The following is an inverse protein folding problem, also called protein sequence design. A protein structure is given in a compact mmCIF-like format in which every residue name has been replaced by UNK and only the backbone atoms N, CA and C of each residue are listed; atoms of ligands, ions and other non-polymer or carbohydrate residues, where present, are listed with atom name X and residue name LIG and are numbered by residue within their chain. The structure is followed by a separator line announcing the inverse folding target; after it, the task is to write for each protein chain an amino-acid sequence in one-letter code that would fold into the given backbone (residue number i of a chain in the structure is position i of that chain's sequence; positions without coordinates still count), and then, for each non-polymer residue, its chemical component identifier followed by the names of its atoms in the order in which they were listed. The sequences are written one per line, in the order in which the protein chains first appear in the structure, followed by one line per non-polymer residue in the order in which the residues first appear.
data_IF_248579201420
#
_entry.id   IF_248579201420
#
_cell.length_a   1.000
_cell.length_b   1.000
_cell.length_c   1.000
_cell.angle_alpha   90.00
_cell.angle_beta   90.00
_cell.angle_gamma   90.00
#
_symmetry.space_group_name_H-M   'P 1'
#
loop_
_entity.id
_entity.type
_entity.pdbx_description
1 polymer ?
#
# COMPACT_ATOMS: atom_id res chain seq x y z
N UNK A 1 -4.73 44.72 -18.49
CA UNK A 1 -3.61 43.37 -17.85
C UNK A 1 -4.18 42.51 -16.70
N UNK A 2 -4.80 40.85 -17.91
CA UNK A 2 -5.89 39.95 -16.96
C UNK A 2 -4.79 39.05 -16.23
N UNK A 3 -5.20 39.18 -14.76
CA UNK A 3 -4.35 38.25 -13.66
C UNK A 3 -4.72 36.84 -13.68
N UNK A 4 -5.93 36.82 -14.98
CA UNK A 4 -6.08 35.12 -14.91
C UNK A 4 -5.61 34.37 -15.82
N UNK A 5 -4.53 35.44 -17.61
CA UNK A 5 -3.63 35.11 -18.40
C UNK A 5 -2.80 34.10 -17.75
N UNK A 6 -1.83 35.46 -16.77
CA UNK A 6 -0.38 34.71 -16.12
C UNK A 6 -0.69 33.82 -15.58
N UNK A 7 -1.67 33.37 -14.59
CA UNK A 7 -1.78 31.97 -13.59
C UNK A 7 -1.85 30.91 -14.94
N UNK A 8 -2.84 30.92 -15.91
CA UNK A 8 -2.95 29.73 -16.65
C UNK A 8 -1.26 29.49 -17.56
N UNK A 9 -0.75 30.68 -18.13
CA UNK A 9 0.62 30.48 -18.34
C UNK A 9 1.76 29.88 -17.41
N UNK A 10 1.54 30.23 -15.86
CA UNK A 10 2.28 30.00 -15.27
C UNK A 10 2.23 28.29 -14.74
N UNK A 11 0.88 28.11 -14.07
CA UNK A 11 0.36 26.31 -14.85
C UNK A 11 0.96 25.77 -15.66
N UNK A 12 0.67 26.11 -16.63
CA UNK A 12 1.72 25.87 -17.80
C UNK A 12 2.81 25.92 -18.36
N UNK A 13 3.37 26.38 -17.81
CA UNK A 13 4.89 26.80 -17.28
C UNK A 13 5.40 25.31 -16.27
N UNK A 14 4.96 25.27 -15.15
CA UNK A 14 5.13 24.67 -14.30
C UNK A 14 4.91 22.98 -14.77
N UNK A 15 4.09 22.91 -15.48
CA UNK A 15 3.86 21.25 -16.17
C UNK A 15 4.66 21.59 -17.30
N UNK A 16 5.78 21.82 -17.52
CA UNK A 16 6.93 21.97 -18.82
C UNK A 16 8.43 21.60 -17.85
N UNK A 17 7.85 22.16 -16.36
CA UNK A 17 9.52 21.67 -15.94
C UNK A 17 9.79 20.28 -16.01
N UNK A 18 10.61 19.33 -16.22
CA UNK A 18 11.42 18.16 -15.91
C UNK A 18 11.07 17.74 -14.47
N UNK A 19 11.32 18.27 -13.53
CA UNK A 19 11.38 17.87 -12.70
C UNK A 19 9.68 17.81 -11.88
N UNK A 20 8.53 18.57 -12.62
CA UNK A 20 6.86 18.34 -12.04
C UNK A 20 6.57 17.12 -12.98
N UNK A 21 7.02 17.16 -14.20
CA UNK A 21 6.96 16.28 -15.03
C UNK A 21 7.45 14.90 -14.40
N UNK A 22 8.50 14.48 -13.88
CA UNK A 22 9.13 13.21 -13.09
C UNK A 22 8.28 12.89 -11.78
N UNK A 23 8.34 13.92 -10.99
CA UNK A 23 7.24 13.96 -9.23
C UNK A 23 6.41 13.25 -10.26
N UNK A 24 5.44 13.50 -10.91
CA UNK A 24 3.96 13.43 -11.73
C UNK A 24 3.98 11.72 -11.99
N UNK A 25 4.90 11.54 -12.76
CA UNK A 25 5.34 9.85 -13.64
C UNK A 25 5.56 9.41 -12.19
N UNK A 26 6.37 9.32 -11.27
CA UNK A 26 6.24 9.09 -9.99
C UNK A 26 5.26 8.70 -9.17
N UNK A 27 4.55 9.62 -8.96
CA UNK A 27 3.32 9.90 -7.92
C UNK A 27 2.17 8.30 -8.57
N UNK A 28 2.21 8.63 -10.11
CA UNK A 28 1.57 7.50 -10.96
C UNK A 28 2.02 6.18 -10.86
N UNK A 29 3.14 5.67 -11.02
CA UNK A 29 3.59 4.65 -10.94
C UNK A 29 3.32 3.84 -9.51
N UNK A 30 4.00 4.79 -8.19
CA UNK A 30 3.34 4.46 -6.85
C UNK A 30 1.48 4.44 -7.23
N UNK A 31 0.37 5.06 -7.34
CA UNK A 31 -0.23 4.57 -7.72
C UNK A 31 -0.96 3.68 -8.09
N UNK A 32 -0.50 2.78 -9.68
CA UNK A 32 -0.59 1.80 -9.97
C UNK A 32 0.03 0.53 -9.37
N UNK A 33 1.58 0.64 -8.72
CA UNK A 33 1.92 -0.46 -7.97
C UNK A 33 0.70 -0.67 -6.72
N UNK A 34 0.36 0.48 -5.96
CA UNK A 34 -0.77 0.39 -4.78
C UNK A 34 -2.16 -0.20 -5.32
N UNK A 35 -2.10 -0.65 -6.59
CA UNK A 35 -3.77 -0.81 -6.73
C UNK A 35 -3.58 -2.21 -7.32
N UNK A 36 -2.14 -2.41 -7.82
CA UNK A 36 -2.21 -3.75 -8.47
C UNK A 36 -1.51 -4.89 -6.78
N UNK A 37 -0.85 -4.62 -6.00
CA UNK A 37 -1.15 -4.32 -4.29
C UNK A 37 -1.90 -4.82 -3.92
N UNK A 38 -2.68 -4.13 -3.07
CA UNK A 38 -4.25 -4.62 -3.20
C UNK A 38 -5.03 -5.39 -3.67
N UNK A 39 -5.31 -5.30 -4.96
CA UNK A 39 -6.22 -6.03 -5.61
C UNK A 39 -5.56 -7.50 -5.64
N UNK A 40 -4.01 -7.90 -5.73
CA UNK A 40 -3.03 -9.18 -5.59
C UNK A 40 -3.78 -9.77 -4.11
N UNK A 41 -3.17 -8.64 -3.17
CA UNK A 41 -3.54 -9.77 -1.30
C UNK A 41 -4.74 -9.63 -1.62
N UNK A 42 -5.68 -9.06 -1.86
CA UNK A 42 -7.70 -9.34 -1.61
C UNK A 42 -7.31 -10.63 -2.24
N UNK A 43 -7.29 -10.78 -3.59
CA UNK A 43 -7.42 -11.82 -4.58
C UNK A 43 -6.72 -12.89 -3.60
N UNK A 44 -5.72 -12.80 -2.95
CA UNK A 44 -5.18 -14.31 -2.21
C UNK A 44 -5.67 -14.29 -0.95
N UNK A 45 -6.48 -13.38 -0.47
CA UNK A 45 -7.36 -13.67 1.07
C UNK A 45 -8.62 -14.30 0.30
N UNK A 46 -9.11 -13.60 -0.43
CA UNK A 46 -10.65 -14.33 -0.83
C UNK A 46 -10.20 -15.73 -1.39
N UNK A 47 -9.04 -15.77 -1.75
CA UNK A 47 -8.84 -17.70 -1.77
C UNK A 47 -8.57 -18.64 -0.96
N UNK A 48 -9.11 -18.26 0.62
CA UNK A 48 -8.79 -18.33 1.75
C UNK A 48 -10.69 -19.00 2.29
N UNK A 49 -10.98 -18.39 1.35
CA UNK A 49 -12.84 -18.68 1.70
C UNK A 49 -13.12 -17.72 2.80
N UNK A 50 -12.92 -16.61 3.53
CA UNK A 50 -12.33 -15.51 4.24
C UNK A 50 -13.85 -14.75 4.04
N UNK A 51 -14.59 -14.20 5.14
CA UNK A 51 -15.51 -13.18 4.96
C UNK A 51 -15.08 -12.09 4.10
N UNK A 52 -15.74 -11.38 2.80
CA UNK A 52 -15.61 -10.27 2.40
C UNK A 52 -15.47 -9.09 3.55
N UNK A 53 -15.45 -9.14 4.16
CA UNK A 53 -15.56 -7.93 5.02
C UNK A 53 -14.01 -7.65 5.63
N UNK A 54 -13.81 -9.31 6.29
CA UNK A 54 -12.15 -9.37 6.82
C UNK A 54 -11.45 -8.65 5.89
N UNK A 55 -11.59 -9.67 4.60
CA UNK A 55 -10.74 -9.06 3.57
C UNK A 55 -10.62 -7.78 2.49
N UNK A 56 -11.40 -7.11 3.37
CA UNK A 56 -11.75 -5.93 2.88
C UNK A 56 -10.53 -4.87 3.33
N UNK A 57 -9.72 -5.06 4.36
CA UNK A 57 -8.46 -4.60 4.50
C UNK A 57 -7.47 -4.56 3.52
N UNK A 58 -7.59 -4.98 2.25
CA UNK A 58 -6.93 -4.55 1.25
C UNK A 58 -7.48 -3.98 0.32
N UNK A 59 -8.89 -3.74 0.15
CA UNK A 59 -9.62 -3.37 -1.28
C UNK A 59 -9.02 -1.68 -1.16
N UNK A 60 -8.41 -1.01 -0.58
CA UNK A 60 -8.10 0.33 -0.86
C UNK A 60 -7.18 0.35 -0.91
N UNK A 61 -6.27 0.79 -1.81
CA UNK A 61 -4.81 0.88 -2.62
C UNK A 61 -4.04 1.59 -1.64
N UNK A 62 -4.48 2.90 -1.28
CA UNK A 62 -3.78 3.60 -0.03
C UNK A 62 -3.23 2.54 1.05
N UNK A 63 -3.86 1.65 1.41
CA UNK A 63 -3.62 0.84 2.72
C UNK A 63 -2.45 -0.20 2.37
N UNK A 64 -2.19 -0.18 1.08
CA UNK A 64 -0.91 -0.86 0.24
C UNK A 64 0.41 0.17 -0.10
N UNK A 65 0.29 1.40 0.61
CA UNK A 65 1.32 2.07 0.84
C UNK A 65 2.91 1.37 1.10
N UNK A 66 3.65 0.86 0.77
CA UNK A 66 4.84 0.10 1.25
C UNK A 66 5.61 -0.10 -0.15
N UNK A 67 5.61 0.75 -1.06
CA UNK A 67 6.51 0.48 -2.38
C UNK A 67 7.65 1.65 -2.59
N UNK A 68 8.36 1.59 -2.91
CA UNK A 68 9.64 3.06 -3.89
C UNK A 68 9.95 2.39 -4.22
N UNK A 69 10.71 3.03 -5.47
CA UNK A 69 11.69 2.63 -6.08
C UNK A 69 12.87 3.74 -6.42
N UNK A 70 14.13 2.96 -5.59
CA UNK A 70 15.30 3.39 -5.90
C UNK A 70 16.48 3.10 -7.20
N UNK A 71 16.30 3.94 -7.90
CA UNK A 71 17.65 3.68 -8.95
C UNK A 71 17.37 2.05 -9.58
N UNK A 72 15.79 1.98 -10.21
CA UNK A 72 15.40 0.80 -10.23
C UNK A 72 15.10 -0.41 -9.62
N UNK A 73 15.33 -0.51 -8.36
CA UNK A 73 15.56 -1.56 -7.12
C UNK A 73 13.88 -1.07 -6.48
N UNK A 74 13.21 -1.83 -7.12
CA UNK A 74 11.72 -1.80 -5.67
C UNK A 74 11.98 -2.27 -4.49
N UNK A 75 11.74 -1.62 -3.36
CA UNK A 75 12.28 -1.63 -2.12
C UNK A 75 10.74 -1.88 -1.50
N UNK A 76 10.61 -2.74 -0.30
CA UNK A 76 9.47 -2.32 0.75
C UNK A 76 9.94 -1.60 1.96
N UNK A 77 9.17 -0.19 2.09
CA UNK A 77 8.92 0.05 2.88
C UNK A 77 8.06 -0.30 3.97
N UNK A 78 8.56 0.47 5.49
CA UNK A 78 8.04 0.94 6.48
C UNK A 78 7.00 1.69 6.20
N UNK A 79 5.59 1.65 7.08
CA UNK A 79 4.70 2.18 7.10
C UNK A 79 4.97 2.73 8.92
N UNK A 80 5.03 3.84 8.73
CA UNK A 80 4.80 4.30 10.23
C UNK A 80 3.61 3.99 10.91
N UNK A 81 2.64 4.41 10.52
CA UNK A 81 1.22 4.14 11.20
C UNK A 81 0.79 2.57 11.04
N UNK A 82 1.29 1.71 10.50
CA UNK A 82 0.91 0.23 10.28
C UNK A 82 0.85 -0.58 10.98
N UNK A 83 0.72 -1.48 11.73
CA UNK A 83 0.94 -2.29 13.04
C UNK A 83 1.88 -3.35 12.36
N UNK A 84 2.50 -4.11 13.21
CA UNK A 84 3.57 -5.42 12.97
C UNK A 84 3.08 -6.41 12.30
N UNK A 85 1.49 -6.32 13.12
CA UNK A 85 0.54 -7.83 12.75
C UNK A 85 0.28 -7.57 11.15
N UNK A 86 -0.12 -6.39 10.77
CA UNK A 86 -0.93 -6.12 9.36
C UNK A 86 0.36 -5.98 8.50
N UNK A 87 1.44 -5.49 9.04
CA UNK A 87 2.79 -5.64 8.10
C UNK A 87 3.02 -7.42 7.92
N UNK A 88 3.21 -7.98 8.79
CA UNK A 88 3.28 -9.25 8.54
C UNK A 88 2.23 -10.14 7.70
N UNK A 89 0.96 -10.09 7.94
CA UNK A 89 -0.29 -10.74 6.94
C UNK A 89 0.00 -10.06 5.72
N UNK A 90 0.75 -8.74 5.07
CA UNK A 90 1.07 -8.44 4.01
C UNK A 90 1.97 -8.70 3.38
N UNK A 91 2.84 -9.51 4.05
CA UNK A 91 4.49 -9.91 3.76
C UNK A 91 4.47 -11.47 3.19
N UNK A 92 3.23 -12.16 4.46
CA UNK A 92 3.02 -13.57 3.65
C UNK A 92 2.05 -13.80 2.99
N UNK A 93 1.04 -12.73 2.51
CA UNK A 93 0.33 -12.99 1.08
C UNK A 93 1.70 -12.99 -0.10
N UNK A 94 2.20 -12.03 -0.08
CA UNK A 94 3.40 -12.09 -1.12
C UNK A 94 3.55 -13.27 -1.83
N UNK A 95 4.47 -14.16 -0.84
CA UNK A 95 4.74 -15.51 -1.68
C UNK A 95 3.62 -16.14 -1.91
N UNK A 96 2.86 -16.58 -1.13
CA UNK A 96 1.81 -17.12 -1.32
C UNK A 96 0.93 -16.74 -2.68
N UNK A 97 0.82 -15.32 -3.34
CA UNK A 97 0.49 -15.05 -4.42
C UNK A 97 1.51 -15.56 -5.72
N UNK A 98 2.92 -15.28 -5.74
CA UNK A 98 3.84 -16.18 -6.46
C UNK A 98 3.70 -17.72 -6.80
N UNK A 99 3.70 -18.58 -5.34
CA UNK A 99 2.97 -20.13 -5.40
C UNK A 99 2.16 -19.78 -6.57
N UNK A 100 0.93 -19.86 -6.00
CA UNK A 100 -0.02 -19.67 -6.81
C UNK A 100 0.23 -19.36 -8.44
N UNK A 101 0.87 -18.32 -8.78
CA UNK A 101 1.01 -18.01 -9.75
C UNK A 101 1.95 -19.09 -10.67
N UNK A 102 2.77 -19.61 -10.08
CA UNK A 102 3.85 -21.00 -10.32
C UNK A 102 3.36 -22.12 -10.39
N UNK A 103 2.04 -22.66 -9.44
CA UNK A 103 1.23 -23.74 -10.01
C UNK A 103 0.53 -23.72 -10.69
N UNK A 104 0.12 -22.53 -11.07
CA UNK A 104 -0.51 -22.43 -12.74
C UNK A 104 -0.25 -22.22 -13.76
N UNK A 105 1.22 -22.64 -13.73
CA UNK A 105 2.10 -22.34 -15.05
C UNK A 105 3.01 -21.44 -15.59
N UNK A 106 2.12 -20.78 -14.57
CA UNK A 106 3.05 -18.90 -15.81
C UNK A 106 4.19 -18.54 -14.98
N UNK A 107 5.12 -19.75 -15.73
CA UNK A 107 6.59 -19.92 -14.97
C UNK A 107 7.29 -18.25 -16.27
N UNK A 108 6.54 -17.88 -16.29
CA UNK A 108 7.39 -16.79 -17.91
C UNK A 108 6.74 -15.81 -17.15
N UNK A 109 5.68 -15.75 -16.18
CA UNK A 109 5.25 -14.02 -15.83
C UNK A 109 5.72 -13.59 -14.48
N UNK A 110 6.37 -14.72 -13.94
CA UNK A 110 6.60 -14.64 -12.33
C UNK A 110 7.70 -13.75 -12.16
N UNK A 111 9.04 -13.52 -13.20
CA UNK A 111 9.92 -12.01 -12.84
C UNK A 111 8.83 -10.76 -13.20
N UNK A 112 7.86 -10.76 -13.63
CA UNK A 112 6.73 -9.64 -14.13
C UNK A 112 6.14 -9.40 -12.48
N UNK A 113 5.89 -10.49 -11.86
CA UNK A 113 4.92 -10.00 -10.76
C UNK A 113 5.86 -9.15 -9.84
N UNK A 114 4.92 -7.82 -9.33
CA UNK A 114 5.69 -6.67 -8.47
C UNK A 114 6.16 -7.37 -7.10
N UNK A 115 5.43 -8.19 -6.40
CA UNK A 115 5.69 -8.41 -5.17
C UNK A 115 7.08 -9.60 -5.54
N UNK A 116 7.50 -10.29 -6.39
CA UNK A 116 8.82 -10.91 -6.57
C UNK A 116 10.01 -9.99 -7.09
N UNK A 117 9.44 -8.65 -7.35
CA UNK A 117 10.68 -7.70 -8.07
C UNK A 117 11.22 -6.70 -6.65
N UNK A 118 10.10 -6.65 -5.69
CA UNK A 118 10.29 -6.19 -4.18
C UNK A 118 10.95 -6.57 -3.17
N UNK A 119 12.39 -5.64 -2.93
CA UNK A 119 13.23 -6.15 -1.62
C UNK A 119 12.54 -5.67 -0.29
N UNK A 120 12.58 -6.40 0.74
CA UNK A 120 12.97 -5.63 2.19
C UNK A 120 13.71 -4.89 2.17
N UNK A 121 13.42 -3.95 2.99
CA UNK A 121 14.06 -2.56 3.17
C UNK A 121 13.46 -2.51 5.09
N UNK A 122 14.59 -2.15 5.75
CA UNK A 122 14.44 -1.07 7.18
C UNK A 122 14.35 0.16 7.01
N UNK A 123 13.73 0.56 5.78
CA UNK A 123 13.62 2.43 5.73
C UNK A 123 12.10 2.44 5.71
N UNK A 124 11.74 3.28 6.67
CA UNK A 124 10.51 4.16 6.49
C UNK A 124 9.82 5.06 5.45
N UNK A 125 8.54 4.61 4.85
CA UNK A 125 8.01 5.66 4.32
C UNK A 125 7.93 7.20 5.11
N UNK A 126 8.80 8.51 4.29
CA UNK A 126 8.43 9.40 4.98
C UNK A 126 7.47 10.27 4.78
N UNK A 127 6.71 10.17 3.37
CA UNK A 127 5.36 10.71 3.61
C UNK A 127 4.51 9.52 3.42
N UNK A 128 4.47 9.12 4.19
CA UNK A 128 3.36 7.78 4.53
C UNK A 128 1.91 7.95 4.84
N UNK A 129 1.23 8.24 3.23
CA UNK A 129 -0.26 8.91 3.74
C UNK A 129 -1.16 7.47 4.85
N UNK A 130 -1.36 7.95 5.94
CA UNK A 130 -2.31 7.52 6.81
C UNK A 130 -3.72 7.56 6.35
N UNK A 131 -4.17 5.83 6.43
CA UNK A 131 -5.88 5.89 5.69
C UNK A 131 -6.54 5.98 6.83
N UNK A 132 -7.87 5.97 6.28
CA UNK A 132 -8.98 6.49 7.23
C UNK A 132 -10.11 5.15 7.20
N UNK A 133 -10.03 4.81 7.99
CA UNK A 133 -11.47 3.87 7.95
C UNK A 133 -10.85 2.22 8.06
N UNK A 134 -9.47 2.20 8.74
CA UNK A 134 -9.05 0.78 8.76
C UNK A 134 -9.68 0.28 10.28
N UNK A 135 -9.80 -0.52 10.61
CA UNK A 135 -9.59 -1.06 11.75
C UNK A 135 -8.37 -1.04 12.95
N UNK A 136 -8.91 -0.63 14.09
CA UNK A 136 -8.22 -0.47 15.18
C UNK A 136 -7.06 -0.87 15.38
N UNK A 137 -7.05 -2.06 15.62
CA UNK A 137 -5.53 -2.90 15.42
C UNK A 137 -4.44 -3.29 14.55
N UNK A 138 -4.88 -2.80 13.16
CA UNK A 138 -4.04 -2.30 12.31
C UNK A 138 -3.40 -1.17 11.99
N UNK A 139 -3.31 -0.36 12.96
CA UNK A 139 -2.94 1.35 13.52
C UNK A 139 -1.91 0.41 14.02
N UNK A 140 -0.17 1.12 13.97
CA UNK A 140 0.75 0.84 15.12
C UNK A 140 0.16 0.98 16.46
N UNK A 141 0.16 0.81 18.13
CA UNK A 141 0.08 1.55 18.61
C UNK A 141 0.74 2.28 19.38
N UNK A 142 2.08 2.49 18.57
CA UNK A 142 3.03 3.86 18.92
C UNK A 142 2.43 4.91 18.23
N UNK A 143 1.96 4.26 16.69
CA UNK A 143 1.30 5.55 16.28
C UNK A 143 0.03 6.13 16.76
N UNK A 144 -0.72 5.06 17.30
CA UNK A 144 -1.93 5.57 18.28
C UNK A 144 -1.86 6.47 19.31
N UNK A 145 -0.56 5.85 20.21
CA UNK A 145 -0.49 6.88 21.43
C UNK A 145 0.53 8.40 20.82
N UNK A 146 0.64 8.63 19.95
CA UNK A 146 1.04 10.30 19.43
C UNK A 146 -0.37 10.85 19.08
N UNK A 147 -1.31 10.52 18.65
CA UNK A 147 -2.75 11.13 18.34
C UNK A 147 -2.76 11.81 19.36
N UNK A 148 -3.70 13.02 18.90
CA UNK A 148 -4.95 13.22 20.03
C UNK A 148 -6.00 13.03 20.08
N UNK A 149 -7.02 13.08 20.36
CA UNK A 149 -8.51 12.40 20.67
C UNK A 149 -9.38 13.20 19.48
N UNK A 150 -8.91 14.19 18.50
CA UNK A 150 -9.41 14.77 17.67
C UNK A 150 -8.88 14.22 16.49
N UNK A 151 -7.56 13.99 16.28
CA UNK A 151 -7.08 12.93 15.42
C UNK A 151 -7.51 11.51 15.24
N UNK A 152 -7.59 10.84 16.45
CA UNK A 152 -7.93 9.87 16.08
C UNK A 152 -9.43 9.61 16.05
N UNK A 153 -10.32 10.51 15.96
CA UNK A 153 -11.74 10.50 15.47
C UNK A 153 -11.55 10.58 14.69
N UNK A 154 -10.63 11.39 13.74
CA UNK A 154 -10.71 11.80 12.49
C UNK A 154 -10.10 10.57 11.23
N UNK A 155 -9.17 9.33 12.10
CA UNK A 155 -9.49 8.14 11.56
C UNK A 155 -10.60 7.36 11.43
N UNK A 156 -11.35 8.04 11.89
CA UNK A 156 -12.95 7.22 11.83
C UNK A 156 -12.62 5.52 11.81
N UNK A 157 -11.70 5.30 13.04
CA UNK A 157 -11.37 3.40 12.81
C UNK A 157 -12.53 2.81 12.75
N UNK A 158 -12.51 1.45 12.34
CA UNK A 158 -13.63 0.51 12.33
C UNK A 158 -13.46 -0.83 13.31
N UNK A 159 -13.99 -1.20 13.97
CA UNK A 159 -14.20 -2.55 15.30
C UNK A 159 -12.83 -3.17 14.74
N UNK A 160 -11.67 -3.50 15.97
CA UNK A 160 -10.92 -4.44 15.72
C UNK A 160 -11.52 -5.76 15.11
N UNK A 161 -10.43 -6.75 13.92
CA UNK A 161 -11.17 -7.95 13.03
C UNK A 161 -9.73 -9.00 14.10
N UNK A 162 -9.96 -9.88 13.93
CA UNK A 162 -9.10 -11.10 14.04
C UNK A 162 -7.88 -11.41 13.09
N UNK A 163 -7.44 -10.45 13.10
CA UNK A 163 -6.01 -10.73 12.43
C UNK A 163 -5.03 -11.80 12.80
N UNK A 164 -5.42 -12.34 14.05
CA UNK A 164 -4.49 -13.67 14.13
C UNK A 164 -5.15 -14.62 13.14
N UNK A 165 -6.58 -15.00 13.28
CA UNK A 165 -7.17 -15.93 12.45
C UNK A 165 -6.45 -15.49 10.97
N UNK A 166 -6.44 -14.50 10.07
CA UNK A 166 -6.15 -14.27 9.07
C UNK A 166 -4.49 -14.64 9.02
N UNK A 167 -3.73 -14.15 9.55
CA UNK A 167 -2.44 -14.79 9.90
C UNK A 167 -2.11 -16.32 9.79
N UNK A 168 -2.65 -17.11 10.97
CA UNK A 168 -2.75 -18.50 10.45
C UNK A 168 -2.82 -18.99 9.11
N UNK A 169 -4.03 -18.74 8.73
CA UNK A 169 -4.46 -19.15 7.65
C UNK A 169 -3.72 -18.74 6.06
N UNK A 170 -2.46 -17.86 6.25
CA UNK A 170 -1.42 -17.89 5.83
C UNK A 170 0.01 -18.19 5.62
N UNK A 171 -0.48 -19.36 6.59
CA UNK A 171 0.93 -20.01 7.41
C UNK A 171 0.72 -21.39 6.70
N UNK A 172 -0.53 -21.83 6.45
CA UNK A 172 -0.64 -22.83 5.50
C UNK A 172 -0.05 -23.30 4.26
#
# INVERSE_FOLDING_TARGET
MCWLRGKQEYLKNDKLVPEALSKKASQKQKSRWRKKLSSNRLKTLLSFKINQDEASIFDEPQFCSDTEDENGSLRKLKSPWRSDLFSKLASQLDPLLIQKQIQKRKFNIIPNVLESRRVQSGIFEKEAKVPVGLPENLYSPDYLSKLTNDEKLMLQSKPSIDIHHLLQLSET
#
